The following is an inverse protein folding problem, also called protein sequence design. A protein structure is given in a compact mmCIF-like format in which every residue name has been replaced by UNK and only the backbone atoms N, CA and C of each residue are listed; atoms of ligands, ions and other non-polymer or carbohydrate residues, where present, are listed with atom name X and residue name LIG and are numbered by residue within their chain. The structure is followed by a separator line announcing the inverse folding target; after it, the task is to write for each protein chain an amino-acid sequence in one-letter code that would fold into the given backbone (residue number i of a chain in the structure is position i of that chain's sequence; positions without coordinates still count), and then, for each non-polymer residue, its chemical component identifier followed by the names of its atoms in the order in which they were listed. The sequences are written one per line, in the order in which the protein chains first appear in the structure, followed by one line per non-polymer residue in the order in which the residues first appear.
data_IF_011257106483
#
_entry.id   IF_011257106483
#
_cell.length_a   1.000
_cell.length_b   1.000
_cell.length_c   1.000
_cell.angle_alpha   90.00
_cell.angle_beta   90.00
_cell.angle_gamma   90.00
#
_symmetry.space_group_name_H-M   'P 1'
#
loop_
_entity.id
_entity.type
_entity.pdbx_description
1 polymer ?
#
# COMPACT_ATOMS: atom_id res chain seq x y z
N UNK A 1 12.71 -26.02 -22.66
CA UNK A 1 13.40 -25.62 -21.37
C UNK A 1 12.25 -25.87 -20.46
N UNK A 2 12.35 -26.30 -19.34
CA UNK A 2 10.78 -26.67 -18.40
C UNK A 2 10.51 -25.55 -18.03
N UNK A 3 9.18 -24.96 -17.39
CA UNK A 3 8.73 -23.54 -17.08
C UNK A 3 9.40 -22.81 -15.78
N UNK A 4 9.94 -23.84 -15.17
CA UNK A 4 10.74 -23.85 -14.15
C UNK A 4 12.38 -23.12 -14.12
N UNK A 5 12.77 -23.66 -15.36
CA UNK A 5 14.50 -23.43 -15.70
C UNK A 5 14.32 -22.11 -16.31
N UNK A 6 13.06 -21.76 -17.09
CA UNK A 6 12.97 -20.59 -17.85
C UNK A 6 12.28 -19.53 -16.42
N UNK A 7 11.50 -19.58 -15.23
CA UNK A 7 11.54 -18.77 -14.46
C UNK A 7 12.84 -18.08 -13.56
N UNK A 8 13.80 -19.29 -13.29
CA UNK A 8 14.64 -19.09 -12.23
C UNK A 8 15.87 -18.55 -13.48
N UNK A 9 16.04 -18.43 -14.90
CA UNK A 9 16.94 -17.95 -15.94
C UNK A 9 16.48 -15.77 -15.87
N UNK A 10 15.36 -15.95 -16.04
CA UNK A 10 14.34 -14.71 -16.00
C UNK A 10 14.45 -13.87 -14.84
N UNK A 11 14.16 -14.62 -13.25
CA UNK A 11 14.34 -13.52 -12.30
C UNK A 11 15.96 -13.68 -11.99
N UNK A 12 16.69 -14.44 -11.98
CA UNK A 12 18.19 -14.22 -12.52
C UNK A 12 18.34 -12.65 -13.19
N UNK A 13 18.26 -12.78 -14.39
CA UNK A 13 17.99 -11.94 -15.42
C UNK A 13 17.99 -10.45 -14.86
N UNK A 14 16.59 -10.20 -14.41
CA UNK A 14 16.04 -9.16 -13.36
C UNK A 14 16.94 -8.70 -12.78
N UNK A 15 17.33 -9.68 -11.45
CA UNK A 15 18.16 -9.07 -10.50
C UNK A 15 19.41 -8.28 -11.01
N UNK A 16 20.05 -9.00 -12.14
CA UNK A 16 21.26 -8.45 -12.62
C UNK A 16 20.73 -7.19 -13.02
N UNK A 17 19.66 -6.65 -14.35
CA UNK A 17 19.61 -5.47 -14.41
C UNK A 17 19.31 -4.70 -13.11
N UNK A 18 18.61 -5.19 -12.43
CA UNK A 18 18.47 -4.15 -11.49
C UNK A 18 19.78 -3.71 -10.75
N UNK A 19 20.46 -4.42 -10.45
CA UNK A 19 21.61 -4.03 -9.68
C UNK A 19 22.75 -3.39 -10.72
N UNK A 20 23.03 -3.62 -11.86
CA UNK A 20 22.84 -3.11 -13.07
C UNK A 20 22.96 -1.66 -12.52
N UNK A 21 22.03 -1.16 -12.62
CA UNK A 21 21.16 0.48 -12.95
C UNK A 21 21.27 1.00 -11.53
N UNK A 22 22.77 1.68 -11.34
CA UNK A 22 22.39 2.20 -10.17
C UNK A 22 21.56 3.74 -10.13
N UNK A 23 21.16 4.16 -10.66
CA UNK A 23 19.75 5.10 -10.77
C UNK A 23 18.65 4.85 -10.22
N UNK A 24 18.58 3.75 -10.74
CA UNK A 24 17.17 2.90 -9.96
C UNK A 24 17.64 2.42 -8.75
N UNK A 25 18.67 1.42 -8.47
CA UNK A 25 19.36 1.73 -6.58
C UNK A 25 18.99 2.51 -6.20
N UNK A 26 20.01 3.52 -6.57
CA UNK A 26 20.18 4.80 -5.63
C UNK A 26 18.40 5.46 -5.43
N UNK A 27 17.85 5.42 -6.04
CA UNK A 27 16.09 5.98 -6.16
C UNK A 27 15.10 5.20 -5.33
N UNK A 28 15.61 3.60 -5.15
CA UNK A 28 14.68 3.05 -4.28
C UNK A 28 15.61 2.92 -2.48
N UNK A 29 16.75 2.99 -2.85
CA UNK A 29 17.23 3.44 -1.40
C UNK A 29 17.11 4.81 -0.95
N UNK A 30 17.06 5.40 -1.80
CA UNK A 30 16.82 7.12 -1.44
C UNK A 30 15.38 6.78 -0.77
N UNK A 31 14.15 6.30 -1.70
CA UNK A 31 12.67 6.33 -1.34
C UNK A 31 12.67 5.79 0.12
N UNK A 32 12.75 4.29 0.13
CA UNK A 32 12.93 3.33 1.64
C UNK A 32 13.38 4.20 2.82
N UNK A 33 14.50 4.92 2.62
CA UNK A 33 15.04 5.76 3.56
C UNK A 33 13.95 7.08 4.18
N UNK A 34 14.12 8.20 2.95
CA UNK A 34 13.52 9.11 3.16
C UNK A 34 11.52 9.22 3.56
N UNK A 35 10.92 8.24 3.04
CA UNK A 35 9.27 7.74 3.43
C UNK A 35 9.26 7.79 4.56
N UNK A 36 9.68 6.77 5.44
CA UNK A 36 9.61 6.41 6.81
C UNK A 36 10.15 7.76 7.86
N UNK A 37 10.83 8.41 7.60
CA UNK A 37 11.46 9.43 7.97
C UNK A 37 10.18 10.53 7.62
N UNK A 38 9.38 10.92 6.84
CA UNK A 38 8.86 11.50 6.31
C UNK A 38 7.76 11.00 7.65
N UNK A 39 7.19 9.99 7.47
CA UNK A 39 5.72 9.75 8.58
C UNK A 39 6.23 9.91 10.03
N UNK A 40 7.36 9.82 10.35
CA UNK A 40 7.93 10.42 11.57
C UNK A 40 8.07 11.62 11.70
N UNK A 41 8.68 12.65 10.85
CA UNK A 41 8.28 13.72 11.36
C UNK A 41 7.10 14.54 11.20
N UNK A 42 6.42 14.54 10.31
CA UNK A 42 4.81 14.90 10.25
C UNK A 42 4.23 14.61 11.39
N UNK A 43 4.51 12.99 11.65
CA UNK A 43 3.61 12.34 13.12
C UNK A 43 3.90 12.87 14.48
N UNK A 44 5.22 13.86 14.91
CA UNK A 44 5.73 14.06 16.04
C UNK A 44 4.58 14.54 16.73
N UNK A 45 3.97 15.94 16.25
CA UNK A 45 2.97 16.61 17.10
C UNK A 45 1.77 15.54 17.69
N UNK A 46 1.28 14.30 17.55
CA UNK A 46 0.74 13.41 17.52
C UNK A 46 1.03 12.58 19.11
N UNK A 47 2.39 12.50 19.49
CA UNK A 47 3.33 11.71 19.88
C UNK A 47 2.76 11.83 21.50
N UNK A 48 2.96 12.84 22.45
CA UNK A 48 2.77 12.41 23.44
C UNK A 48 0.61 12.82 23.93
N UNK A 49 -0.23 13.30 23.31
CA UNK A 49 -1.64 13.15 23.43
C UNK A 49 -1.86 11.42 23.42
N UNK A 50 -1.27 10.56 22.31
CA UNK A 50 -1.40 9.39 22.20
C UNK A 50 -0.84 8.32 23.26
N UNK A 51 -0.06 8.43 23.60
CA UNK A 51 0.82 7.83 24.76
C UNK A 51 -0.02 8.09 26.25
N UNK A 52 -0.40 9.22 26.39
CA UNK A 52 -1.60 9.77 27.35
C UNK A 52 -2.75 8.58 27.73
N UNK A 53 -3.24 8.45 26.06
CA UNK A 53 -4.29 7.55 25.87
C UNK A 53 -4.10 6.47 26.22
N UNK A 54 -3.20 5.74 25.85
CA UNK A 54 -2.84 4.46 26.15
C UNK A 54 -2.61 3.71 27.71
N UNK A 55 -2.30 5.10 28.38
CA UNK A 55 -1.99 4.59 29.86
C UNK A 55 -3.08 5.39 30.71
N UNK A 56 -4.58 5.18 29.84
CA UNK A 56 -5.25 5.93 31.21
C UNK A 56 -6.32 4.61 31.66
N UNK A 57 -5.97 4.44 32.78
CA UNK A 57 -7.31 2.76 33.47
C UNK A 57 -8.76 3.32 32.93
N UNK A 58 -9.39 2.57 32.80
CA UNK A 58 -11.15 2.13 32.41
C UNK A 58 -11.99 2.77 33.87
N UNK A 59 -11.30 2.72 35.28
CA UNK A 59 -11.97 2.88 36.42
C UNK A 59 -11.63 4.95 36.99
N UNK A 60 -12.56 5.47 36.95
CA UNK A 60 -13.01 6.43 37.64
C UNK A 60 -13.96 7.52 37.11
N UNK A 61 -15.29 7.12 37.77
CA UNK A 61 -16.46 7.83 37.28
C UNK A 61 -16.76 9.43 37.93
N UNK A 62 -15.92 9.79 38.91
CA UNK A 62 -16.32 10.89 39.42
C UNK A 62 -15.48 12.74 39.55
N UNK A 63 -14.39 12.41 38.39
CA UNK A 63 -13.62 13.53 38.26
C UNK A 63 -14.11 13.70 36.62
N UNK A 64 -15.36 13.79 36.09
CA UNK A 64 -15.86 13.23 35.10
C UNK A 64 -16.40 14.11 34.12
N UNK A 65 -16.65 15.55 34.62
CA UNK A 65 -16.86 16.95 34.03
C UNK A 65 -16.14 17.67 33.71
N UNK A 66 -15.31 18.16 34.00
CA UNK A 66 -14.21 18.56 33.83
C UNK A 66 -13.18 18.12 32.84
N UNK A 67 -13.06 16.41 33.27
CA UNK A 67 -12.06 15.94 32.21
C UNK A 67 -12.64 15.44 30.78
N UNK A 68 -14.06 14.97 30.99
CA UNK A 68 -14.96 15.00 29.86
C UNK A 68 -14.18 16.01 28.31
N UNK A 69 -14.34 17.35 28.76
CA UNK A 69 -14.08 17.99 27.63
C UNK A 69 -12.28 18.24 27.33
N UNK A 70 -11.46 17.62 28.35
CA UNK A 70 -10.13 17.82 27.99
C UNK A 70 -10.29 16.41 27.39
N UNK A 71 -10.68 15.42 27.74
CA UNK A 71 -10.21 13.85 27.03
C UNK A 71 -11.07 13.99 26.25
N UNK A 72 -12.02 14.59 25.08
CA UNK A 72 -12.71 14.58 24.16
C UNK A 72 -11.80 15.56 23.32
N UNK A 73 -11.28 16.62 23.91
CA UNK A 73 -10.36 17.09 23.04
C UNK A 73 -9.07 16.24 22.28
N UNK A 74 -8.74 15.81 23.93
CA UNK A 74 -7.26 14.83 23.48
C UNK A 74 -7.68 13.44 22.38
N UNK A 75 -8.82 13.00 22.50
CA UNK A 75 -9.51 11.87 21.85
C UNK A 75 -9.10 12.36 19.89
N UNK A 76 -9.93 14.03 20.17
CA UNK A 76 -10.29 14.50 18.57
C UNK A 76 -8.48 14.72 17.83
N UNK A 77 -7.80 15.15 18.83
CA UNK A 77 -6.43 15.03 18.69
C UNK A 77 -5.55 14.12 18.17
N UNK A 78 -6.08 12.98 19.40
CA UNK A 78 -5.20 12.05 18.49
C UNK A 78 -5.55 10.73 17.33
N UNK A 79 -6.76 10.79 17.58
CA UNK A 79 -7.34 10.58 16.73
C UNK A 79 -7.44 10.73 14.86
N UNK A 80 -7.48 12.34 15.08
CA UNK A 80 -6.59 12.87 14.16
C UNK A 80 -4.95 12.49 13.85
N UNK A 81 -4.22 13.08 14.51
CA UNK A 81 -3.02 12.13 14.30
C UNK A 81 -2.63 11.08 13.84
N UNK A 82 -3.77 10.08 14.42
CA UNK A 82 -2.97 8.52 14.32
C UNK A 82 -3.90 8.44 12.37
N UNK A 83 -5.00 8.86 12.63
CA UNK A 83 -5.75 8.51 10.91
C UNK A 83 -4.62 9.34 10.43
N UNK A 84 -4.68 10.57 10.15
CA UNK A 84 -3.33 11.13 9.20
C UNK A 84 -2.25 10.36 9.07
N UNK A 85 -1.33 9.88 9.97
CA UNK A 85 -0.34 9.32 10.06
C UNK A 85 -0.15 7.71 9.19
N UNK A 86 -1.14 6.82 9.82
CA UNK A 86 -1.72 5.70 9.01
C UNK A 86 -1.53 6.25 7.40
N UNK A 87 -2.60 7.09 7.10
CA UNK A 87 -3.05 7.27 5.52
C UNK A 87 -2.07 8.08 4.51
N UNK A 88 -1.17 8.44 5.80
CA UNK A 88 0.55 9.09 4.89
C UNK A 88 1.31 7.97 4.64
N UNK A 89 1.51 6.78 5.74
CA UNK A 89 2.20 5.55 5.80
C UNK A 89 1.26 4.77 4.36
N UNK A 90 0.46 4.55 4.41
CA UNK A 90 -0.80 3.97 3.06
C UNK A 90 0.12 4.55 1.81
N UNK A 91 -0.33 5.74 1.94
CA UNK A 91 -0.31 6.04 0.42
C UNK A 91 1.16 6.14 0.04
N UNK A 92 1.95 6.60 1.15
CA UNK A 92 3.66 6.50 0.42
C UNK A 92 3.88 4.87 -0.43
N UNK A 93 3.71 4.07 1.04
CA UNK A 93 3.47 1.97 0.22
C UNK A 93 2.68 2.26 -1.45
N UNK A 94 1.79 3.05 -1.57
CA UNK A 94 1.02 3.18 -2.30
C UNK A 94 2.00 3.90 -3.70
N UNK A 95 2.76 5.00 -3.70
CA UNK A 95 3.58 5.26 -4.52
C UNK A 95 4.63 4.33 -4.57
N UNK A 96 5.38 3.58 -3.80
CA UNK A 96 6.39 2.64 -3.82
C UNK A 96 5.98 1.70 -4.72
N UNK A 97 4.71 1.08 -4.60
CA UNK A 97 4.11 -0.36 -5.46
C UNK A 97 3.91 0.35 -6.64
N UNK A 98 3.55 1.68 -6.93
CA UNK A 98 3.19 1.99 -8.16
C UNK A 98 4.59 2.47 -8.97
N UNK A 99 5.56 3.12 -8.32
CA UNK A 99 6.84 3.13 -8.90
C UNK A 99 7.89 1.95 -9.46
N UNK A 100 7.33 0.80 -8.52
CA UNK A 100 8.01 -0.73 -8.69
C UNK A 100 7.36 -1.29 -10.32
N UNK A 101 6.14 -0.67 -10.01
CA UNK A 101 5.63 -1.82 -11.23
C UNK A 101 4.82 -0.99 -12.53
N UNK A 102 4.96 0.24 -12.78
CA UNK A 102 4.40 0.84 -13.51
C UNK A 102 4.96 0.70 -14.67
N UNK A 103 6.46 0.28 -15.05
CA UNK A 103 6.95 0.07 -16.11
C UNK A 103 7.29 -0.90 -16.29
N UNK A 104 7.37 -1.88 -15.32
CA UNK A 104 7.97 -3.29 -15.45
C UNK A 104 7.81 -4.53 -16.29
N UNK A 105 6.82 -3.96 -17.31
CA UNK A 105 6.50 -4.91 -18.52
C UNK A 105 6.34 -4.07 -19.67
N UNK A 106 5.54 -2.92 -19.91
CA UNK A 106 5.75 -1.68 -20.73
C UNK A 106 7.07 -1.46 -21.16
N UNK A 107 8.14 -1.36 -19.89
CA UNK A 107 9.75 -0.85 -20.34
C UNK A 107 10.61 -2.01 -20.94
N UNK A 108 10.07 -3.28 -21.03
CA UNK A 108 10.48 -4.74 -21.60
C UNK A 108 9.50 -5.00 -22.49
N UNK A 109 9.08 -4.45 -23.12
CA UNK A 109 7.78 -4.96 -24.19
C UNK A 109 8.23 -5.72 -25.33
N UNK A 110 9.62 -5.38 -25.83
CA UNK A 110 9.57 -5.22 -27.38
C UNK A 110 10.54 -6.67 -27.16
N UNK A 111 11.41 -6.73 -26.10
CA UNK A 111 11.77 -8.01 -25.49
C UNK A 111 11.32 -9.32 -25.09
N UNK A 112 10.12 -8.82 -24.66
CA UNK A 112 8.90 -9.99 -23.97
C UNK A 112 8.51 -10.22 -25.03
N UNK A 113 8.03 -9.76 -26.20
CA UNK A 113 7.40 -10.19 -27.20
C UNK A 113 8.79 -11.12 -28.06
N UNK A 114 9.95 -10.79 -28.41
CA UNK A 114 11.26 -11.43 -29.19
C UNK A 114 10.91 -12.76 -28.51
N UNK A 115 11.52 -13.32 -26.58
CA UNK A 115 11.10 -14.39 -26.44
C UNK A 115 10.37 -14.88 -25.78
N UNK A 116 8.91 -14.30 -26.64
CA UNK A 116 7.72 -15.18 -26.50
C UNK A 116 8.25 -16.03 -27.92
N UNK A 117 8.47 -15.30 -29.30
CA UNK A 117 8.59 -16.68 -30.22
C UNK A 117 9.61 -17.23 -30.13
N UNK A 118 10.95 -17.01 -29.17
CA UNK A 118 11.82 -17.95 -28.60
C UNK A 118 11.54 -19.05 -27.83
N UNK A 119 9.86 -18.91 -27.51
CA UNK A 119 9.70 -20.02 -26.62
C UNK A 119 9.34 -20.09 -24.94
N UNK A 120 9.59 -18.62 -24.82
CA UNK A 120 9.24 -17.91 -23.86
C UNK A 120 7.73 -18.56 -23.07
N UNK A 121 7.35 -18.73 -22.58
CA UNK A 121 6.14 -19.07 -21.66
C UNK A 121 5.53 -17.91 -20.99
N UNK A 122 4.38 -17.13 -21.15
CA UNK A 122 3.98 -16.21 -20.28
C UNK A 122 3.72 -16.38 -19.21
N UNK A 123 3.20 -17.50 -18.50
CA UNK A 123 3.65 -17.72 -16.83
C UNK A 123 4.96 -17.64 -16.10
N UNK A 124 5.90 -18.04 -17.37
CA UNK A 124 7.38 -18.36 -16.64
C UNK A 124 7.74 -16.48 -16.38
N UNK A 125 7.19 -15.72 -17.35
CA UNK A 125 7.87 -14.62 -17.24
C UNK A 125 7.04 -13.54 -16.48
N UNK A 126 6.09 -13.57 -15.87
CA UNK A 126 4.68 -13.39 -14.86
C UNK A 126 5.33 -13.68 -13.60
N UNK A 127 5.49 -14.98 -13.27
CA UNK A 127 6.40 -15.29 -12.03
C UNK A 127 7.83 -14.74 -11.82
N UNK A 128 8.53 -14.56 -12.67
CA UNK A 128 9.45 -14.31 -12.60
C UNK A 128 9.54 -12.54 -11.99
N UNK A 129 8.79 -11.91 -12.27
CA UNK A 129 8.23 -10.16 -11.97
C UNK A 129 7.91 -10.22 -10.89
N UNK A 130 6.67 -10.86 -10.33
CA UNK A 130 6.20 -11.23 -9.69
C UNK A 130 6.47 -11.56 -8.25
N UNK A 131 7.68 -12.41 -8.71
CA UNK A 131 8.88 -13.22 -7.28
C UNK A 131 10.04 -11.94 -7.06
N UNK A 132 10.84 -10.87 -8.17
CA UNK A 132 11.02 -10.00 -8.01
C UNK A 132 10.04 -8.88 -7.16
N UNK A 133 9.03 -8.57 -7.72
CA UNK A 133 8.32 -7.61 -7.04
C UNK A 133 8.10 -7.87 -5.71
N UNK A 134 7.54 -9.20 -5.10
CA UNK A 134 7.34 -9.74 -3.80
C UNK A 134 8.53 -9.21 -2.65
N UNK A 135 9.56 -9.34 -2.90
CA UNK A 135 11.09 -8.73 -2.70
C UNK A 135 10.66 -7.81 -2.00
N UNK A 136 10.67 -6.75 -3.36
CA UNK A 136 10.65 -4.94 -3.10
C UNK A 136 9.21 -5.08 -1.84
N UNK A 137 8.15 -5.63 -1.98
CA UNK A 137 6.90 -5.10 -1.67
C UNK A 137 7.30 -5.75 -0.06
N UNK A 138 7.88 -6.87 0.26
CA UNK A 138 8.34 -7.02 1.48
C UNK A 138 9.53 -6.45 2.26
N UNK A 139 10.38 -5.54 1.82
CA UNK A 139 11.33 -5.11 1.85
C UNK A 139 10.98 -3.56 2.63
N UNK A 140 10.49 -3.32 1.53
CA UNK A 140 9.55 -1.44 1.60
C UNK A 140 8.78 -1.50 2.60
N UNK A 141 7.46 -2.92 2.87
CA UNK A 141 6.81 -2.69 4.25
C UNK A 141 6.91 -2.88 5.57
N UNK A 142 8.17 -4.33 5.65
CA UNK A 142 8.44 -4.85 6.36
C UNK A 142 9.42 -3.17 7.76
N UNK A 143 10.32 -2.43 6.60
CA UNK A 143 11.22 -1.16 6.51
C UNK A 143 10.13 -0.46 7.39
N UNK A 144 9.19 0.26 6.00
CA UNK A 144 8.29 1.13 7.08
C UNK A 144 7.72 0.74 8.27
N UNK A 145 6.75 -0.56 8.15
CA UNK A 145 6.47 -0.60 9.79
C UNK A 145 7.48 -0.83 10.38
N UNK A 146 8.65 -1.43 10.69
CA UNK A 146 9.57 -1.12 11.77
C UNK A 146 9.98 -0.28 12.35
N UNK A 147 10.24 0.93 10.98
CA UNK A 147 10.71 2.04 11.41
C UNK A 147 9.31 2.92 12.42
N UNK A 148 8.32 3.07 11.59
CA UNK A 148 7.01 3.78 12.57
C UNK A 148 6.98 2.89 13.80
N UNK A 149 7.31 1.93 13.92
CA UNK A 149 6.80 1.32 15.33
C UNK A 149 8.04 1.64 16.09
N UNK A 150 8.93 1.54 15.58
CA UNK A 150 10.20 2.01 16.51
C UNK A 150 10.00 3.74 16.78
N UNK A 151 9.44 4.54 15.99
CA UNK A 151 9.05 5.88 16.81
C UNK A 151 7.94 5.40 17.45
N UNK A 152 6.62 5.29 17.57
CA UNK A 152 5.36 5.47 18.22
C UNK A 152 4.87 4.74 19.17
N UNK A 153 5.55 2.65 19.02
CA UNK A 153 5.40 1.88 19.86
C UNK A 153 3.79 1.97 20.46
N UNK A 154 3.03 1.67 18.75
CA UNK A 154 1.73 1.68 19.22
C UNK A 154 1.04 0.08 19.82
N UNK A 155 0.37 0.37 20.67
CA UNK A 155 -0.27 -0.53 21.77
C UNK A 155 -0.99 -2.05 21.25
N UNK A 156 -1.33 -1.62 19.62
CA UNK A 156 -1.91 -2.81 18.88
C UNK A 156 -1.09 -3.67 18.02
N UNK A 157 -1.81 -4.47 17.57
CA UNK A 157 -1.10 -5.87 17.01
C UNK A 157 0.05 -5.49 15.97
N UNK A 158 1.29 -5.18 16.43
CA UNK A 158 2.24 -4.97 15.23
C UNK A 158 1.89 -6.14 13.78
N UNK A 159 1.28 -7.16 13.77
CA UNK A 159 1.84 -8.01 12.88
C UNK A 159 0.57 -7.84 11.68
N UNK A 160 -0.75 -7.70 12.43
CA UNK A 160 -1.60 -7.55 11.64
C UNK A 160 -1.56 -5.70 11.03
N UNK A 161 -1.06 -4.83 11.76
CA UNK A 161 -0.70 -3.52 11.01
C UNK A 161 -0.04 -3.68 9.98
N UNK A 162 1.36 -4.61 9.96
CA UNK A 162 2.69 -5.00 9.24
C UNK A 162 1.55 -5.86 7.96
N UNK A 163 0.82 -6.74 8.00
CA UNK A 163 -0.24 -7.47 7.01
C UNK A 163 -0.90 -6.26 6.29
N UNK A 164 -1.54 -5.21 6.73
CA UNK A 164 -2.16 -4.06 5.66
C UNK A 164 -1.12 -3.32 4.99
N UNK A 165 -0.04 -2.71 5.56
CA UNK A 165 0.77 -2.20 5.06
C UNK A 165 1.72 -3.35 3.47
N UNK A 166 1.83 -4.66 3.60
CA UNK A 166 2.13 -5.25 2.58
C UNK A 166 1.24 -5.72 1.98
N UNK A 167 -0.24 -5.66 2.16
CA UNK A 167 -1.38 -6.22 1.16
C UNK A 167 -1.48 -5.27 0.26
N UNK A 168 -0.96 -3.32 0.55
CA UNK A 168 -1.91 -2.50 0.03
C UNK A 168 -0.36 -2.16 -0.91
N UNK A 169 0.26 -2.45 -0.16
CA UNK A 169 1.74 -2.48 -1.30
C UNK A 169 1.64 -3.12 -2.47
N UNK A 170 1.28 -4.70 -2.33
CA UNK A 170 1.14 -5.55 -2.99
C UNK A 170 -0.06 -5.30 -3.63
N UNK A 171 -1.51 -4.83 -3.53
CA UNK A 171 -2.47 -4.56 -4.02
C UNK A 171 -2.24 -3.17 -5.06
N UNK A 172 -1.61 -2.27 -5.37
CA UNK A 172 -1.15 -1.33 -6.03
C UNK A 172 -0.30 -1.61 -6.60
N UNK A 173 0.87 -2.45 -6.67
CA UNK A 173 1.71 -3.05 -7.08
C UNK A 173 1.34 -3.84 -8.42
N UNK A 174 0.47 -5.12 -7.93
CA UNK A 174 -0.51 -6.32 -8.95
C UNK A 174 -0.91 -4.90 -9.86
N UNK A 175 -2.14 -3.87 -9.56
CA UNK A 175 -2.72 -3.08 -10.88
C UNK A 175 -1.79 -2.50 -11.44
N UNK A 176 -0.81 -2.09 -10.89
CA UNK A 176 -0.18 -0.94 -11.56
C UNK A 176 0.60 -2.23 -12.82
N UNK A 177 1.56 -3.57 -12.45
CA UNK A 177 1.50 -4.27 -13.08
C UNK A 177 0.41 -4.56 -14.24
N UNK A 178 -0.46 -4.66 -13.86
CA UNK A 178 -1.54 -4.82 -15.03
C UNK A 178 -1.50 -4.07 -15.75
N UNK A 179 -1.86 -2.60 -15.69
CA UNK A 179 -1.66 -1.32 -16.49
C UNK A 179 -0.74 -1.37 -17.29
N UNK A 180 0.92 -1.88 -16.62
CA UNK A 180 2.18 -2.09 -17.51
C UNK A 180 1.98 -2.92 -18.50
N UNK A 181 1.57 -3.89 -18.05
CA UNK A 181 1.00 -5.21 -19.42
C UNK A 181 0.00 -5.03 -20.58
N UNK A 182 -1.04 -3.84 -20.00
CA UNK A 182 -1.94 -3.68 -20.82
C UNK A 182 -1.82 -2.29 -22.18
N UNK A 183 -0.96 -1.67 -21.44
CA UNK A 183 -0.51 -0.14 -22.31
C UNK A 183 0.85 -0.51 -23.06
N UNK A 184 0.71 0.59 -24.14
CA UNK A 184 1.64 0.37 -25.32
C UNK A 184 3.14 1.04 -24.90
N UNK A 185 3.04 2.18 -24.41
CA UNK A 185 4.51 2.28 -23.87
C UNK A 185 4.54 2.97 -22.40
N UNK A 186 5.97 2.67 -22.44
CA UNK A 186 5.86 2.87 -20.77
C UNK A 186 5.63 4.48 -20.03
N UNK A 187 5.60 5.66 -20.57
CA UNK A 187 5.10 6.90 -20.10
C UNK A 187 3.32 6.76 -19.97
N UNK A 188 2.81 6.43 -20.92
CA UNK A 188 1.32 5.95 -20.69
C UNK A 188 0.58 4.93 -19.55
N UNK A 189 1.54 3.94 -19.63
CA UNK A 189 1.43 3.23 -18.32
C UNK A 189 2.09 3.89 -16.92
N UNK A 190 3.27 4.40 -16.53
CA UNK A 190 3.33 5.35 -15.69
C UNK A 190 2.95 6.43 -15.34
N UNK A 191 2.06 7.27 -16.37
CA UNK A 191 1.39 8.46 -16.23
C UNK A 191 -0.53 7.79 -15.40
N UNK A 192 -0.68 6.64 -16.07
CA UNK A 192 -1.80 6.26 -15.23
C UNK A 192 -2.07 5.67 -14.23
N UNK A 193 -0.28 4.92 -13.84
CA UNK A 193 -0.29 4.63 -12.44
C UNK A 193 -0.06 5.51 -11.11
N UNK A 194 0.71 6.77 -11.77
CA UNK A 194 0.69 8.08 -11.07
C UNK A 194 -0.80 8.44 -10.76
N UNK A 195 -1.93 8.31 -11.49
CA UNK A 195 -3.13 9.15 -11.53
C UNK A 195 -4.08 8.21 -10.48
N UNK A 196 -3.67 6.82 -10.46
CA UNK A 196 -4.42 5.67 -10.09
C UNK A 196 -3.73 6.24 -8.16
N UNK A 197 -2.20 6.04 -8.15
CA UNK A 197 -2.39 6.31 -6.76
C UNK A 197 -3.07 7.76 -6.20
N UNK A 198 -2.81 8.97 -7.46
CA UNK A 198 -2.88 10.28 -6.87
C UNK A 198 -4.58 10.11 -6.35
N UNK A 199 -5.70 9.13 -6.83
CA UNK A 199 -6.89 9.23 -6.53
C UNK A 199 -7.25 8.67 -5.19
N UNK A 200 -6.30 7.72 -5.08
CA UNK A 200 -6.78 6.82 -3.88
C UNK A 200 -6.47 7.64 -2.33
N UNK A 201 -6.03 8.58 -2.41
CA UNK A 201 -6.27 9.67 -0.89
C UNK A 201 -7.71 10.30 -0.91
N UNK A 202 -7.82 11.16 -2.08
CA UNK A 202 -9.27 11.95 -1.98
C UNK A 202 -10.50 11.09 -1.75
N UNK A 203 -10.09 9.78 -2.61
CA UNK A 203 -11.20 8.39 -2.48
C UNK A 203 -11.12 7.73 -1.37
N UNK A 204 -10.49 7.82 -0.72
CA UNK A 204 -10.15 6.85 0.69
C UNK A 204 -11.10 7.14 1.57
N UNK A 205 -11.61 8.47 1.88
CA UNK A 205 -13.13 8.90 2.58
C UNK A 205 -12.23 9.17 4.01
N UNK A 206 -10.77 8.94 4.23
CA UNK A 206 -9.96 9.26 5.37
C UNK A 206 -10.17 10.70 5.55
N UNK A 207 -9.87 11.68 4.56
CA UNK A 207 -9.27 13.33 4.73
C UNK A 207 -10.64 13.82 4.39
N UNK A 208 -11.90 13.58 3.07
CA UNK A 208 -12.88 14.24 3.01
C UNK A 208 -13.50 13.26 2.67
N UNK A 209 -15.04 13.14 3.67
CA UNK A 209 -16.16 12.66 3.50
C UNK A 209 -16.78 12.63 2.21
N UNK A 210 -16.89 11.77 1.43
CA UNK A 210 -17.75 11.22 0.18
C UNK A 210 -19.09 11.40 0.43
N UNK A 211 -19.99 12.12 -0.33
CA UNK A 211 -21.29 11.50 -0.34
C UNK A 211 -21.50 10.39 -0.89
N UNK A 212 -22.40 9.34 0.07
CA UNK A 212 -22.64 7.86 0.50
C UNK A 212 -23.23 7.31 -0.97
N UNK A 213 -23.88 7.83 -1.84
CA UNK A 213 -23.52 7.29 -3.38
C UNK A 213 -21.75 6.66 -4.07
N UNK A 214 -21.14 7.86 -4.05
CA UNK A 214 -19.63 8.22 -4.63
C UNK A 214 -18.94 6.90 -3.48
N UNK A 215 -19.00 7.30 -2.31
CA UNK A 215 -18.33 6.33 -1.32
C UNK A 215 -18.46 4.80 -1.85
N UNK A 216 -20.21 4.09 -1.53
CA UNK A 216 -20.21 3.01 -1.74
C UNK A 216 -20.00 2.45 -3.54
N UNK A 217 -19.37 3.20 -4.36
CA UNK A 217 -19.05 3.06 -5.76
C UNK A 217 -17.82 3.02 -5.78
N UNK A 218 -17.54 4.23 -4.93
CA UNK A 218 -15.71 3.83 -5.08
C UNK A 218 -14.80 2.87 -4.13
N UNK A 219 -15.21 2.99 -2.98
CA UNK A 219 -14.84 1.94 -2.00
C UNK A 219 -14.33 0.56 -2.41
N UNK A 220 -14.78 -0.07 -2.59
CA UNK A 220 -14.49 -1.47 -3.51
C UNK A 220 -13.13 -1.56 -4.27
N UNK A 221 -12.94 -0.31 -4.70
CA UNK A 221 -11.37 0.15 -5.70
C UNK A 221 -10.56 0.82 -5.09
N UNK A 222 -10.46 1.63 -3.82
CA UNK A 222 -10.05 2.13 -2.87
C UNK A 222 -9.08 1.45 -2.14
N UNK A 223 -7.95 0.67 -2.75
CA UNK A 223 -7.06 -0.21 -1.85
C UNK A 223 -6.51 0.61 -0.70
N UNK A 224 -6.46 1.89 -0.96
CA UNK A 224 -5.88 2.84 0.34
C UNK A 224 -6.93 3.10 1.81
N UNK A 225 -8.23 3.19 1.71
CA UNK A 225 -9.36 3.13 2.19
C UNK A 225 -9.83 1.53 2.66
N UNK A 226 -8.82 0.58 2.69
CA UNK A 226 -9.00 -1.13 3.18
C UNK A 226 -7.68 -1.12 3.97
N UNK A 227 -6.92 -0.37 4.05
CA UNK A 227 -5.70 -0.60 4.19
C UNK A 227 -5.17 -0.13 5.51
N UNK A 228 -6.10 1.36 5.16
CA UNK A 228 -6.22 2.73 6.56
C UNK A 228 -7.45 2.27 7.41
N UNK A 229 -8.29 1.62 6.88
CA UNK A 229 -9.41 1.26 7.93
C UNK A 229 -8.76 -0.25 8.81
N UNK A 230 -8.18 -0.84 7.81
CA UNK A 230 -7.74 -2.04 8.70
C UNK A 230 -6.67 -2.05 9.54
N UNK A 231 -5.62 -1.25 9.17
CA UNK A 231 -4.77 -0.78 10.10
C UNK A 231 -5.04 0.28 11.58
N UNK A 232 -6.28 0.79 10.79
CA UNK A 232 -6.78 1.17 12.61
C UNK A 232 -7.22 0.37 13.39
N UNK A 233 -8.39 -0.71 12.70
CA UNK A 233 -8.23 -1.90 13.54
C UNK A 233 -7.50 -2.67 14.29
N UNK A 234 -6.15 -2.88 13.08
CA UNK A 234 -5.24 -3.67 14.45
C UNK A 234 -4.88 -3.01 15.73
N UNK A 235 -4.41 -1.74 15.57
CA UNK A 235 -4.50 -0.35 16.63
C UNK A 235 -4.94 -0.73 17.98
N UNK A 236 -6.38 -1.47 17.75
CA UNK A 236 -6.96 -1.62 19.19
C UNK A 236 -7.88 -0.52 19.22
N UNK A 237 -8.87 -0.85 20.52
CA UNK A 237 -10.14 -0.53 20.66
C UNK A 237 -9.75 1.68 20.97
N UNK A 238 -9.17 1.75 21.73
CA UNK A 238 -9.05 3.19 22.29
C UNK A 238 -8.86 4.12 21.07
N UNK A 239 -7.98 3.84 20.60
CA UNK A 239 -7.26 4.52 19.06
C UNK A 239 -8.67 4.27 17.94
N UNK A 240 -9.50 3.00 17.69
CA UNK A 240 -10.48 2.75 16.82
C UNK A 240 -11.92 3.93 16.99
N UNK A 241 -11.63 3.74 18.59
CA UNK A 241 -12.57 4.75 19.13
C UNK A 241 -12.43 6.17 18.87
N UNK A 242 -11.65 6.39 19.50
CA UNK A 242 -10.66 7.98 18.50
C UNK A 242 -10.66 8.52 16.99
N UNK A 243 -10.68 7.68 16.18
CA UNK A 243 -10.90 7.90 14.85
C UNK A 243 -12.01 7.78 14.56
N UNK A 244 -12.80 6.91 14.97
CA UNK A 244 -14.60 6.65 14.79
C UNK A 244 -15.24 7.77 15.30
N UNK A 245 -14.81 8.71 16.42
CA UNK A 245 -15.79 10.33 16.67
C UNK A 245 -15.06 11.35 15.81
N UNK A 246 -13.97 11.33 14.90
CA UNK A 246 -13.44 12.57 13.95
C UNK A 246 -13.99 12.00 12.37
N UNK A 247 -13.62 11.07 11.98
CA UNK A 247 -14.57 10.40 10.91
C UNK A 247 -15.83 10.32 10.85
N UNK A 248 -16.36 10.73 9.41
CA UNK A 248 -17.81 10.79 8.51
C UNK A 248 -17.81 9.35 8.47
N UNK A 249 -16.43 8.43 7.69
CA UNK A 249 -16.78 7.57 7.05
C UNK A 249 -16.45 6.48 8.06
N UNK A 250 -17.14 5.38 7.90
CA UNK A 250 -17.67 4.02 8.61
C UNK A 250 -16.34 3.15 8.31
N UNK A 251 -15.75 2.58 9.53
CA UNK A 251 -14.64 1.69 9.66
C UNK A 251 -15.20 0.68 9.28
N UNK A 252 -14.42 -0.27 8.24
CA UNK A 252 -14.71 -1.76 8.25
C UNK A 252 -14.23 -2.51 9.12
N UNK A 253 -14.31 -3.66 9.82
CA UNK A 253 -13.98 -5.05 10.23
C UNK A 253 -12.57 -5.02 9.49
N UNK A 254 -11.52 -5.42 10.27
CA UNK A 254 -9.92 -5.90 9.83
C UNK A 254 -9.95 -7.14 8.85
N UNK A 255 -10.94 -8.15 8.99
CA UNK A 255 -10.58 -9.31 8.34
C UNK A 255 -11.96 -8.57 7.06
N UNK A 256 -12.52 -7.72 7.00
CA UNK A 256 -12.87 -7.97 5.71
C UNK A 256 -11.99 -7.06 4.53
N UNK A 257 -11.23 -5.77 5.35
CA UNK A 257 -10.55 -5.17 5.12
C UNK A 257 -9.21 -5.95 4.18
N UNK A 258 -8.72 -7.29 5.51
CA UNK A 258 -7.63 -8.26 4.40
C UNK A 258 -8.37 -9.05 3.68
N UNK A 259 -9.65 -9.72 3.62
CA UNK A 259 -9.84 -9.83 2.14
C UNK A 259 -10.38 -9.52 0.85
N UNK A 260 -10.80 -7.93 1.14
CA UNK A 260 -10.93 -6.75 -0.16
C UNK A 260 -9.47 -6.54 -0.37
N UNK A 261 -7.87 -6.35 -0.20
CA UNK A 261 -6.98 -6.29 -0.24
C UNK A 261 -6.26 -7.60 -0.87
N UNK A 262 -6.82 -8.89 -0.49
CA UNK A 262 -6.18 -9.74 -1.06
C UNK A 262 -7.12 -9.78 -3.02
N UNK A 263 -8.43 -9.90 -2.60
CA UNK A 263 -9.16 -9.70 -3.41
C UNK A 263 -8.49 -9.03 -4.62
N UNK A 264 -8.41 -7.41 -4.79
CA UNK A 264 -7.66 -6.72 -5.39
C UNK A 264 -6.24 -7.17 -6.03
N UNK A 265 -5.47 -7.39 -5.15
CA UNK A 265 -4.34 -8.13 -5.35
C UNK A 265 -4.37 -9.42 -6.24
N UNK A 266 -5.18 -10.11 -6.06
CA UNK A 266 -5.22 -11.24 -7.14
C UNK A 266 -6.11 -11.10 -8.52
N UNK A 267 -7.01 -9.70 -8.28
CA UNK A 267 -7.71 -9.45 -9.48
C UNK A 267 -6.37 -8.44 -10.62
N UNK A 268 -5.89 -7.61 -9.95
CA UNK A 268 -4.68 -7.29 -10.61
C UNK A 268 -3.60 -8.28 -11.09
N UNK A 269 -3.12 -9.62 -10.39
CA UNK A 269 -2.46 -10.17 -11.31
C UNK A 269 -3.01 -10.99 -12.39
N UNK A 270 -4.18 -11.33 -11.96
CA UNK A 270 -5.17 -12.09 -13.30
C UNK A 270 -5.63 -10.94 -14.42
N UNK A 271 -5.36 -9.74 -14.20
CA UNK A 271 -5.73 -8.70 -15.59
C UNK A 271 -3.88 -8.73 -15.86
N UNK A 272 -3.06 -8.09 -14.96
CA UNK A 272 -1.22 -8.50 -16.06
C UNK A 272 -1.27 -9.52 -16.57
N UNK A 273 -2.08 -11.00 -16.03
CA UNK A 273 -1.53 -12.04 -16.85
C UNK A 273 -2.16 -12.17 -18.53
N UNK A 274 -3.59 -11.38 -18.50
CA UNK A 274 -4.83 -11.22 -19.34
C UNK A 274 -3.88 -10.60 -20.48
N UNK A 275 -3.43 -9.15 -19.79
CA UNK A 275 -2.81 -8.19 -20.51
C UNK A 275 -1.63 -8.41 -21.51
N UNK A 276 -0.72 -9.69 -20.77
CA UNK A 276 0.62 -10.14 -21.50
C UNK A 276 0.12 -11.16 -22.57
N UNK A 277 -0.75 -11.87 -22.19
CA UNK A 277 -1.20 -12.89 -23.16
C UNK A 277 -2.45 -12.26 -24.48
N UNK A 278 -3.37 -11.50 -24.27
CA UNK A 278 -3.88 -10.92 -25.61
C UNK A 278 -2.79 -10.21 -26.59
N UNK A 279 -2.48 -9.00 -25.99
CA UNK A 279 -1.19 -8.78 -26.97
C UNK A 279 -0.22 -9.45 -27.43
N UNK A 280 -1.25 -10.07 -28.90
CA UNK A 280 -0.98 -10.82 -29.89
C UNK A 280 -0.92 -9.46 -30.87
N UNK A 281 0.46 -9.17 -31.47
CA UNK A 281 0.64 -8.71 -32.40
C UNK A 281 -0.96 -7.57 -33.02
N UNK A 282 -1.14 -6.10 -32.94
CA UNK A 282 -1.52 -5.64 -33.64
C UNK A 282 -0.12 -4.15 -34.41
N UNK A 283 -0.06 -4.78 -35.42
CA UNK A 283 1.00 -4.09 -37.27
C UNK A 283 0.70 -2.51 -37.00
#
# INVERSE_FOLDING_TARGET
PSTFSQFGTLLTRRWKIFFRDRTQVLLQVAILLCFPILVTFFAERGKEPIKRLSDIPEENIVLELQSRVEVREDQIRVGAAVSGMIMFEVILLALMGSNNAAREVSGERKIMEKEKFGGVRPVSYLLSKLAFLTCLILAQSLWMAMFVEFFWQFSGSFVSHVSFLILVNASITAICLAISSIMKTPEQSSLLSIYLVGFQLPLSGAVLALPEFFENLTQPFVSAYWAWSGSIDALGGNIHTAVDVITETELSPGNICFFALCAQTMVGIIAAWMGMVRHQWDN
#
